data_IF_665867306706
#
_entry.id   IF_665867306706
#
_cell.length_a   1.000
_cell.length_b   1.000
_cell.length_c   1.000
_cell.angle_alpha   90.00
_cell.angle_beta   90.00
_cell.angle_gamma   90.00
#
_symmetry.space_group_name_H-M   'P 1'
#
loop_
_entity.id
_entity.type
_entity.pdbx_description
1 polymer ?
#
# COMPACT_ATOMS: atom_id res chain seq x y z
N UNK A 1 6.52 2.07 38.74
CA UNK A 1 5.88 1.99 38.02
C UNK A 1 6.20 0.66 37.90
N UNK A 2 5.94 -0.42 36.98
CA UNK A 2 6.22 -1.16 35.88
C UNK A 2 7.83 -1.56 36.58
N UNK A 3 8.02 -2.05 37.75
CA UNK A 3 9.07 -2.62 38.12
C UNK A 3 9.09 -3.69 38.94
N UNK A 4 10.65 -4.46 38.91
CA UNK A 4 10.75 -5.87 39.86
C UNK A 4 10.97 -5.58 41.31
N UNK A 5 11.66 -4.28 41.53
CA UNK A 5 12.67 -3.92 42.69
C UNK A 5 13.39 -4.67 42.85
N UNK A 6 13.98 -5.54 42.18
CA UNK A 6 15.20 -6.16 42.29
C UNK A 6 16.50 -6.45 42.60
N UNK A 7 16.82 -5.18 41.81
CA UNK A 7 17.98 -4.51 41.61
C UNK A 7 18.43 -3.82 42.30
N UNK A 8 19.67 -3.65 42.86
CA UNK A 8 20.17 -2.49 43.76
C UNK A 8 21.42 -1.28 42.95
N UNK A 9 21.22 -0.44 43.29
CA UNK A 9 20.67 0.33 44.10
C UNK A 9 18.95 0.63 44.59
N UNK A 10 18.34 0.73 43.33
CA UNK A 10 17.27 1.34 42.75
C UNK A 10 16.05 0.71 43.88
N UNK A 11 15.92 -0.78 44.07
CA UNK A 11 15.30 -1.49 44.70
C UNK A 11 14.87 -0.72 46.52
N UNK A 12 16.17 0.05 47.07
CA UNK A 12 16.06 0.66 48.27
C UNK A 12 15.20 1.96 48.09
N UNK A 13 15.06 2.85 47.06
CA UNK A 13 15.00 3.98 46.94
C UNK A 13 13.21 3.97 47.42
N UNK A 14 12.26 3.04 47.64
CA UNK A 14 10.99 3.15 48.14
C UNK A 14 11.12 3.23 49.77
N UNK A 15 12.11 2.96 50.18
CA UNK A 15 12.31 2.44 51.31
C UNK A 15 12.91 4.44 52.13
N UNK A 16 13.54 4.83 51.42
CA UNK A 16 14.02 5.96 51.64
C UNK A 16 13.14 7.26 51.98
N UNK A 17 11.42 6.70 51.56
CA UNK A 17 10.64 8.18 51.26
C UNK A 17 10.40 7.76 52.76
N UNK A 18 10.11 8.91 54.00
CA UNK A 18 9.07 9.33 55.16
C UNK A 18 8.51 8.35 55.25
N UNK A 19 7.58 8.16 56.57
CA UNK A 19 6.55 6.94 56.87
C UNK A 19 5.20 7.36 56.51
N UNK A 20 5.29 8.74 56.61
CA UNK A 20 3.77 9.66 56.50
C UNK A 20 3.73 9.90 54.87
N UNK A 21 4.67 9.60 53.95
CA UNK A 21 4.25 10.10 52.57
C UNK A 21 3.64 8.80 51.89
N UNK A 22 2.89 8.83 51.35
CA UNK A 22 2.03 7.70 50.52
C UNK A 22 2.70 7.31 49.13
N UNK A 23 2.88 6.13 49.28
CA UNK A 23 3.09 5.43 48.01
C UNK A 23 2.38 4.95 46.97
N UNK A 24 2.70 4.62 45.94
CA UNK A 24 1.18 3.95 44.60
C UNK A 24 2.11 3.56 44.05
N UNK A 25 2.05 2.19 44.15
CA UNK A 25 2.44 0.89 42.75
C UNK A 25 1.33 0.43 41.76
N UNK A 26 1.99 1.05 40.85
CA UNK A 26 1.28 0.90 39.62
C UNK A 26 2.09 -0.64 38.92
N UNK A 27 1.67 -2.20 38.81
CA UNK A 27 2.75 -2.81 38.62
C UNK A 27 1.45 -3.95 38.85
N UNK A 28 1.76 -5.27 37.24
CA UNK A 28 0.92 -6.58 37.78
C UNK A 28 1.62 -7.44 38.91
N UNK A 29 2.23 -6.83 39.67
CA UNK A 29 2.33 -7.84 40.70
C UNK A 29 3.17 -7.14 41.78
N UNK A 30 2.07 -7.43 43.27
CA UNK A 30 3.31 -6.35 44.52
C UNK A 30 4.82 -6.89 44.40
N UNK A 31 5.14 -5.70 44.39
CA UNK A 31 6.71 -5.93 44.64
C UNK A 31 7.58 -5.30 45.65
N UNK A 32 8.64 -5.88 46.48
CA UNK A 32 9.36 -5.57 47.51
C UNK A 32 8.67 -5.15 48.43
N UNK A 33 9.18 -3.86 49.09
CA UNK A 33 8.24 -3.70 50.83
C UNK A 33 7.25 -2.62 50.36
N UNK A 34 6.79 -2.50 49.19
CA UNK A 34 5.23 -1.60 48.94
C UNK A 34 3.69 -2.43 49.27
N UNK A 35 3.14 -2.13 50.09
CA UNK A 35 1.86 -2.13 50.47
C UNK A 35 2.09 -3.06 51.96
N UNK A 36 3.45 -2.26 52.71
CA UNK A 36 3.15 -2.60 53.91
C UNK A 36 2.92 -1.48 54.74
N UNK A 37 3.08 -0.65 54.97
CA UNK A 37 2.70 0.67 55.49
C UNK A 37 1.49 1.20 55.22
N UNK A 38 0.47 1.57 56.19
CA UNK A 38 -0.56 1.81 56.14
C UNK A 38 -1.49 2.84 54.81
N UNK A 39 -0.50 3.23 54.62
CA UNK A 39 -0.58 4.67 53.17
C UNK A 39 -0.26 4.00 52.19
N UNK A 40 0.37 2.79 52.00
CA UNK A 40 0.81 2.39 50.33
C UNK A 40 -0.67 1.74 49.94
N UNK A 41 -0.48 2.50 48.58
CA UNK A 41 -1.78 2.00 47.63
C UNK A 41 -1.20 0.77 46.29
N UNK A 42 -1.60 -0.26 46.43
CA UNK A 42 -1.49 -0.65 45.49
C UNK A 42 -2.43 -1.05 44.89
N UNK A 43 -1.99 -0.75 42.67
CA UNK A 43 -2.94 -0.64 42.18
C UNK A 43 -2.19 -1.69 41.55
N UNK A 44 -3.26 -3.12 41.47
CA UNK A 44 -2.20 -4.53 40.78
C UNK A 44 -2.85 -4.93 39.25
N UNK A 45 -2.35 -3.97 38.00
CA UNK A 45 -2.72 -4.21 36.93
C UNK A 45 -2.04 -3.54 35.93
N UNK A 46 -2.42 -3.58 34.36
CA UNK A 46 -1.58 -2.93 33.30
C UNK A 46 -0.80 -1.82 33.79
N UNK A 47 0.32 -1.01 33.65
CA UNK A 47 1.07 0.11 33.81
C UNK A 47 0.02 1.18 32.98
N UNK A 48 -0.94 0.95 31.52
CA UNK A 48 -1.53 2.24 30.77
C UNK A 48 -2.94 2.18 31.47
N UNK A 49 -3.42 0.97 31.83
CA UNK A 49 -4.62 0.92 32.69
C UNK A 49 -4.88 1.95 33.67
N UNK A 50 -3.80 1.22 35.08
CA UNK A 50 -3.58 2.17 35.64
C UNK A 50 -3.12 3.60 35.76
N UNK A 51 -2.44 3.71 34.74
CA UNK A 51 -2.41 5.76 34.59
C UNK A 51 -3.26 6.38 33.81
N UNK A 52 -4.01 5.75 33.25
CA UNK A 52 -5.58 6.28 33.01
C UNK A 52 -6.27 5.94 34.04
N UNK A 53 -6.50 4.92 35.10
CA UNK A 53 -7.48 5.32 35.62
C UNK A 53 -6.97 6.43 36.74
N UNK A 54 -5.91 6.62 37.10
CA UNK A 54 -4.82 8.04 37.80
C UNK A 54 -5.33 9.43 37.37
N UNK A 55 -4.88 9.38 36.02
CA UNK A 55 -5.09 10.49 35.39
C UNK A 55 -6.97 11.06 35.36
N UNK A 56 -8.12 9.72 35.43
CA UNK A 56 -9.06 10.36 35.45
C UNK A 56 -9.85 10.80 36.97
N UNK A 57 -9.01 10.15 38.14
CA UNK A 57 -9.12 10.16 39.24
C UNK A 57 -8.77 11.94 39.43
N UNK A 58 -7.55 12.44 38.67
CA UNK A 58 -7.20 13.28 39.25
C UNK A 58 -7.57 14.75 38.20
N UNK A 59 -7.90 14.42 37.14
CA UNK A 59 -9.24 14.90 35.70
C UNK A 59 -8.25 15.67 35.04
N UNK A 60 -7.09 14.76 34.59
CA UNK A 60 -6.16 14.51 33.93
C UNK A 60 -6.34 14.04 32.39
N UNK A 61 -7.20 13.12 32.19
CA UNK A 61 -7.40 12.13 31.37
C UNK A 61 -7.50 13.05 29.10
N UNK A 62 -8.17 13.73 29.46
CA UNK A 62 -8.32 14.44 28.13
C UNK A 62 -6.81 14.92 28.10
N UNK A 63 -6.15 15.58 29.18
CA UNK A 63 -4.80 16.47 28.43
C UNK A 63 -3.54 14.76 28.56
N UNK A 64 -3.56 14.07 28.75
CA UNK A 64 -2.94 13.17 28.70
C UNK A 64 -3.13 12.20 27.62
N UNK A 65 -4.50 12.32 27.09
CA UNK A 65 -4.95 11.74 25.59
C UNK A 65 -4.16 12.42 24.08
N UNK A 66 -4.56 13.54 24.84
CA UNK A 66 -3.67 14.68 23.71
C UNK A 66 -2.33 14.71 24.04
N UNK A 67 -1.64 14.86 24.81
CA UNK A 67 -0.59 14.68 24.80
C UNK A 67 0.05 13.04 24.41
N UNK A 68 -0.10 11.86 24.08
CA UNK A 68 -0.18 10.92 23.77
C UNK A 68 -0.39 10.75 22.29
N UNK A 69 -1.55 11.34 22.07
CA UNK A 69 -1.96 11.53 20.30
C UNK A 69 -0.89 12.31 19.99
N UNK A 70 -0.27 13.58 20.39
CA UNK A 70 1.05 14.56 19.78
C UNK A 70 2.14 13.27 19.51
N UNK A 71 2.20 12.49 20.32
CA UNK A 71 3.70 11.66 20.45
C UNK A 71 3.64 10.56 19.42
N UNK A 72 2.20 10.16 19.33
CA UNK A 72 1.86 8.78 18.19
C UNK A 72 2.31 9.58 16.83
N UNK A 73 2.16 10.87 16.59
CA UNK A 73 2.62 10.97 14.94
C UNK A 73 3.58 11.24 14.89
N UNK A 74 4.59 11.29 15.51
CA UNK A 74 6.27 11.69 15.33
C UNK A 74 6.93 10.52 15.21
N UNK A 75 6.54 9.26 15.43
CA UNK A 75 7.13 7.69 15.59
C UNK A 75 6.68 7.14 14.79
N UNK A 76 6.90 6.84 13.63
CA UNK A 76 6.72 6.26 12.21
C UNK A 76 5.18 5.96 11.87
N UNK A 77 4.98 5.88 10.68
CA UNK A 77 3.53 5.58 9.91
C UNK A 77 3.01 4.02 10.54
N UNK A 78 3.19 3.43 11.46
CA UNK A 78 3.00 1.55 12.09
C UNK A 78 2.20 1.24 13.27
N UNK A 79 1.44 2.31 13.61
CA UNK A 79 0.49 2.66 14.65
C UNK A 79 -0.90 2.39 13.85
N UNK A 80 -1.61 1.54 12.97
CA UNK A 80 -3.29 1.61 12.78
C UNK A 80 -3.50 2.09 14.05
N UNK A 81 -4.43 3.38 13.55
CA UNK A 81 -5.60 3.72 14.47
C UNK A 81 -6.49 2.31 14.60
N UNK A 82 -6.71 1.78 15.71
CA UNK A 82 -7.49 1.18 16.77
C UNK A 82 -8.60 0.63 15.96
N UNK A 83 -9.00 -0.24 14.67
CA UNK A 83 -9.64 -0.42 13.91
C UNK A 83 -10.26 -1.28 14.41
N UNK A 84 -11.77 -1.17 15.16
CA UNK A 84 -12.70 -2.54 15.46
C UNK A 84 -12.20 -3.67 14.70
N UNK A 85 -12.09 -4.51 15.65
CA UNK A 85 -11.30 -5.58 14.67
C UNK A 85 -13.31 -5.92 13.65
N UNK A 86 -12.78 -6.16 12.97
CA UNK A 86 -14.52 -5.95 11.67
C UNK A 86 -14.32 -7.54 11.36
N UNK A 87 -15.53 -7.80 12.24
CA UNK A 87 -16.39 -9.00 12.43
C UNK A 87 -15.59 -9.89 11.11
N UNK A 88 -15.32 -11.06 11.28
CA UNK A 88 -15.16 -12.49 9.86
C UNK A 88 -16.23 -11.96 9.07
N UNK A 89 -17.47 -11.69 9.13
CA UNK A 89 -18.50 -11.42 8.18
C UNK A 89 -18.44 -10.19 7.40
N UNK A 90 -17.91 -9.05 8.32
CA UNK A 90 -17.60 -7.58 7.42
C UNK A 90 -17.00 -7.81 6.80
N UNK A 91 -15.24 -8.21 6.58
CA UNK A 91 -14.36 -8.76 5.97
C UNK A 91 -14.93 -9.05 4.67
N UNK A 92 -15.75 -10.41 5.45
CA UNK A 92 -16.54 -10.80 3.68
C UNK A 92 -17.37 -10.03 2.89
N UNK A 93 -17.99 -9.17 3.21
CA UNK A 93 -19.18 -8.01 2.64
C UNK A 93 -18.37 -7.88 1.71
N UNK A 94 -17.17 -6.71 2.65
CA UNK A 94 -15.98 -5.84 1.59
C UNK A 94 -15.33 -6.15 0.52
N UNK A 95 -15.18 -8.08 0.74
CA UNK A 95 -14.53 -8.69 -0.43
C UNK A 95 -15.38 -8.92 -1.66
N UNK A 96 -16.67 -9.45 -0.98
CA UNK A 96 -17.61 -9.59 -2.12
C UNK A 96 -18.30 -8.36 -3.06
N UNK A 97 -18.65 -7.27 -2.22
CA UNK A 97 -18.45 -5.77 -2.84
C UNK A 97 -17.51 -5.37 -3.77
N UNK A 98 -15.87 -5.55 -3.43
CA UNK A 98 -15.00 -5.41 -3.99
C UNK A 98 -15.02 -6.47 -5.98
N UNK A 99 -15.07 -7.59 -5.09
CA UNK A 99 -15.53 -8.55 -6.66
C UNK A 99 -16.50 -8.39 -6.99
N UNK A 100 -17.52 -8.08 -6.84
CA UNK A 100 -19.08 -7.27 -7.18
C UNK A 100 -18.33 -6.32 -8.98
N UNK A 101 -17.50 -4.92 -8.11
CA UNK A 101 -17.38 -3.87 -8.73
C UNK A 101 -16.69 -4.32 -9.77
N UNK A 102 -15.42 -5.61 -9.63
CA UNK A 102 -14.34 -6.12 -10.60
C UNK A 102 -14.98 -7.12 -11.70
N UNK A 103 -15.86 -7.49 -11.33
CA UNK A 103 -17.16 -8.04 -12.55
C UNK A 103 -17.66 -7.21 -13.01
N UNK A 104 -18.29 -6.09 -12.21
CA UNK A 104 -19.32 -4.86 -13.46
C UNK A 104 -18.27 -4.27 -14.68
N UNK A 105 -16.77 -4.05 -13.98
CA UNK A 105 -16.03 -3.19 -14.55
C UNK A 105 -15.66 -4.37 -16.15
N UNK A 106 -15.64 -5.40 -15.76
CA UNK A 106 -14.71 -6.46 -16.65
C UNK A 106 -16.20 -6.70 -17.94
N UNK A 107 -17.36 -6.35 -17.20
CA UNK A 107 -18.78 -6.79 -18.56
C UNK A 107 -18.78 -5.27 -18.83
N UNK A 108 -18.41 -4.29 -18.08
CA UNK A 108 -18.46 -3.09 -18.71
C UNK A 108 -17.39 -2.96 -19.83
N UNK A 109 -16.01 -2.66 -19.83
CA UNK A 109 -15.10 -3.03 -21.01
C UNK A 109 -15.85 -4.42 -22.17
N UNK A 110 -16.12 -5.57 -22.07
CA UNK A 110 -16.24 -6.03 -23.02
C UNK A 110 -17.50 -6.03 -23.75
N UNK A 111 -18.70 -5.09 -22.95
CA UNK A 111 -19.47 -4.18 -23.79
C UNK A 111 -19.19 -3.19 -24.66
N UNK A 112 -18.06 -1.94 -24.20
CA UNK A 112 -17.49 -0.81 -25.20
C UNK A 112 -16.89 -1.44 -26.37
N UNK A 113 -15.94 -2.92 -25.90
CA UNK A 113 -15.39 -3.97 -26.87
C UNK A 113 -15.97 -4.26 -28.11
N UNK A 114 -17.41 -4.30 -27.42
CA UNK A 114 -18.40 -5.45 -28.63
C UNK A 114 -19.19 -3.90 -29.17
N UNK A 115 -19.43 -2.96 -28.63
CA UNK A 115 -20.33 -1.39 -29.21
C UNK A 115 -19.14 -1.01 -30.54
N UNK A 116 -18.30 -1.07 -30.07
CA UNK A 116 -17.00 -0.73 -30.79
C UNK A 116 -16.80 -1.36 -31.96
N UNK A 117 -16.92 -2.74 -32.16
CA UNK A 117 -16.53 -3.57 -33.32
C UNK A 117 -18.33 -3.42 -34.13
N UNK A 118 -18.99 -3.56 -32.96
CA UNK A 118 -20.57 -3.38 -34.00
C UNK A 118 -20.46 -2.04 -34.95
N UNK A 119 -20.02 -0.84 -34.16
CA UNK A 119 -20.78 0.18 -34.93
C UNK A 119 -19.16 0.81 -36.14
N UNK A 120 -18.32 0.28 -36.11
CA UNK A 120 -16.96 -0.18 -36.74
C UNK A 120 -17.02 -0.94 -38.31
N UNK A 121 -17.81 -2.38 -37.71
CA UNK A 121 -18.01 -3.39 -38.98
C UNK A 121 -19.16 -2.74 -39.26
N UNK A 122 -20.57 -2.05 -39.16
CA UNK A 122 -21.99 -1.61 -39.69
C UNK A 122 -20.80 -0.10 -40.40
N UNK A 123 -20.16 0.58 -40.06
CA UNK A 123 -19.57 1.75 -40.75
C UNK A 123 -19.04 1.48 -42.23
N UNK A 124 -18.01 -0.15 -41.82
CA UNK A 124 -17.30 -0.47 -43.10
C UNK A 124 -18.29 -1.77 -43.80
N UNK A 125 -19.24 -1.92 -43.34
CA UNK A 125 -20.09 -2.74 -44.50
C UNK A 125 -21.03 -1.05 -45.17
N UNK A 126 -21.48 -0.28 -44.83
CA UNK A 126 -22.12 0.47 -45.06
C UNK A 126 -21.20 1.57 -46.02
N UNK A 127 -19.93 2.03 -45.77
CA UNK A 127 -19.28 2.56 -46.89
C UNK A 127 -19.11 1.12 -48.00
N UNK A 128 -19.05 -0.46 -47.66
CA UNK A 128 -18.40 -0.87 -48.65
C UNK A 128 -19.93 -1.50 -49.67
N UNK A 129 -21.15 -0.93 -49.28
CA UNK A 129 -22.60 -0.96 -49.91
C UNK A 129 -22.31 0.43 -50.70
N UNK A 130 -22.20 1.38 -50.14
CA UNK A 130 -22.05 2.79 -51.15
C UNK A 130 -20.75 2.73 -51.93
N UNK A 131 -19.69 1.91 -51.70
CA UNK A 131 -18.74 1.44 -52.60
C UNK A 131 -19.07 0.51 -54.20
N UNK A 132 -19.73 -0.50 -53.75
CA UNK A 132 -20.31 -1.28 -54.33
C UNK A 132 -21.46 -0.71 -55.45
N UNK A 133 -22.29 0.27 -54.56
CA UNK A 133 -23.44 0.83 -55.97
C UNK A 133 -22.42 2.20 -56.53
N UNK A 134 -21.23 2.48 -56.22
CA UNK A 134 -20.64 3.36 -56.80
C UNK A 134 -19.98 3.11 -58.27
N UNK A 135 -19.22 1.99 -58.10
CA UNK A 135 -18.43 1.44 -58.97
C UNK A 135 -19.33 0.15 -59.87
N UNK A 136 -20.11 0.70 -60.83
CA UNK A 136 -20.00 0.09 -61.97
C UNK A 136 -19.11 1.15 -63.03
N UNK A 137 -18.32 0.78 -62.86
CA UNK A 137 -17.26 1.04 -63.95
C UNK A 137 -16.00 0.86 -63.87
N UNK A 138 -15.02 0.38 -63.74
CA UNK A 138 -13.74 0.33 -64.00
C UNK A 138 -12.96 -1.23 -63.97
N UNK A 139 -12.36 -1.60 -64.55
CA UNK A 139 -11.14 -2.48 -64.62
C UNK A 139 -10.46 -2.01 -63.56
N UNK A 140 -9.94 -2.67 -62.47
CA UNK A 140 -8.20 -3.50 -62.92
C UNK A 140 -7.93 -3.67 -61.17
N UNK A 141 -7.10 -4.83 -61.28
CA UNK A 141 -5.75 -5.63 -60.77
C UNK A 141 -6.27 -6.12 -59.18
N UNK A 142 -6.46 -7.68 -59.08
CA UNK A 142 -6.56 -7.75 -57.65
C UNK A 142 -4.79 -7.89 -57.44
N UNK A 143 -4.72 -7.68 -56.59
CA UNK A 143 -3.17 -7.67 -55.63
C UNK A 143 -3.53 -9.33 -54.69
N UNK A 144 -3.16 -10.26 -54.91
CA UNK A 144 -3.45 -11.37 -54.57
C UNK A 144 -2.29 -11.45 -53.56
N UNK A 145 -1.87 -11.99 -52.27
CA UNK A 145 -0.32 -12.44 -52.00
C UNK A 145 0.00 -13.98 -52.74
N UNK A 146 1.24 -13.66 -53.24
CA UNK A 146 2.20 -14.99 -53.63
C UNK A 146 1.87 -16.08 -52.98
N UNK A 147 1.88 -17.17 -53.14
CA UNK A 147 1.26 -18.51 -52.93
C UNK A 147 2.73 -19.72 -53.10
N UNK A 148 3.41 -19.08 -52.89
CA UNK A 148 4.76 -19.84 -52.83
C UNK A 148 5.97 -19.15 -51.84
N UNK A 149 6.09 -20.57 -50.92
CA UNK A 149 7.47 -20.16 -50.02
C UNK A 149 8.59 -20.52 -49.74
N UNK A 150 8.86 -20.26 -51.46
CA UNK A 150 10.49 -20.15 -51.51
C UNK A 150 11.17 -18.99 -52.50
N UNK A 151 10.24 -17.83 -52.34
CA UNK A 151 10.73 -16.40 -52.87
C UNK A 151 11.58 -15.61 -51.88
N UNK A 152 12.38 -16.06 -52.02
CA UNK A 152 13.75 -14.79 -51.54
C UNK A 152 13.45 -13.29 -52.35
N UNK A 153 12.98 -11.92 -51.84
CA UNK A 153 12.97 -11.56 -52.30
C UNK A 153 12.61 -9.89 -51.55
N UNK A 154 14.32 -9.86 -50.83
CA UNK A 154 13.72 -8.50 -49.78
C UNK A 154 13.53 -7.58 -49.96
N UNK A 155 13.33 -6.40 -49.59
CA UNK A 155 12.98 -4.66 -49.91
C UNK A 155 14.23 -4.46 -49.88
N UNK A 156 14.35 -3.35 -50.52
CA UNK A 156 15.40 -2.59 -50.29
C UNK A 156 15.60 -1.58 -49.43
N UNK A 157 16.86 -1.91 -48.19
CA UNK A 157 17.02 -0.94 -46.83
C UNK A 157 17.83 0.44 -47.41
N UNK A 158 17.57 1.51 -46.79
CA UNK A 158 18.31 2.66 -47.16
C UNK A 158 19.70 3.02 -45.85
N UNK A 159 20.82 3.41 -46.56
CA UNK A 159 21.74 3.24 -45.15
C UNK A 159 21.87 4.88 -45.23
N UNK A 160 22.46 5.43 -44.47
CA UNK A 160 23.03 6.81 -44.30
C UNK A 160 24.37 6.16 -43.17
N UNK A 161 25.36 6.15 -44.22
CA UNK A 161 26.66 7.13 -43.40
C UNK A 161 27.35 6.95 -41.84
N UNK A 162 28.42 6.39 -42.05
CA UNK A 162 29.71 6.86 -41.22
C UNK A 162 29.88 7.74 -40.69
N UNK A 163 29.64 8.03 -39.23
CA UNK A 163 30.96 8.25 -37.89
C UNK A 163 31.41 7.26 -36.94
N UNK A 164 32.92 7.30 -36.91
CA UNK A 164 33.84 6.37 -36.22
C UNK A 164 33.22 6.33 -34.93
N UNK A 165 33.46 5.09 -34.22
CA UNK A 165 34.00 4.40 -33.35
C UNK A 165 33.47 3.40 -33.15
N UNK A 166 34.60 2.56 -32.91
CA UNK A 166 34.96 0.93 -32.50
C UNK A 166 33.48 -0.35 -31.81
N UNK A 167 33.44 -1.15 -32.27
CA UNK A 167 32.51 -2.66 -32.00
C UNK A 167 32.59 -2.70 -30.75
N UNK A 168 31.68 -2.81 -30.11
CA UNK A 168 31.06 -2.82 -28.83
C UNK A 168 29.49 -2.99 -28.34
N UNK A 169 28.70 -4.36 -28.65
CA UNK A 169 27.18 -3.77 -28.50
C UNK A 169 27.16 -3.75 -27.29
N UNK A 170 26.27 -2.26 -27.02
CA UNK A 170 25.25 -1.94 -25.33
C UNK A 170 23.90 -1.56 -26.33
N UNK A 171 23.27 -1.49 -25.19
CA UNK A 171 22.04 -1.44 -25.21
C UNK A 171 22.03 0.29 -24.72
N UNK A 172 22.46 0.81 -24.78
CA UNK A 172 22.71 2.13 -24.08
C UNK A 172 21.48 3.31 -24.61
N UNK A 173 20.59 2.71 -25.99
CA UNK A 173 19.44 3.60 -26.54
C UNK A 173 18.47 3.02 -25.87
N UNK A 174 18.73 1.76 -24.92
CA UNK A 174 17.56 1.32 -24.22
C UNK A 174 17.69 1.94 -22.21
N UNK A 175 18.63 2.32 -22.18
CA UNK A 175 18.93 3.25 -20.44
C UNK A 175 19.57 4.23 -20.60
N UNK A 176 19.28 5.44 -21.48
CA UNK A 176 19.60 6.71 -21.53
C UNK A 176 20.29 7.42 -20.03
N UNK A 177 20.11 6.64 -19.05
CA UNK A 177 20.30 7.15 -17.69
C UNK A 177 21.25 6.98 -16.82
N UNK A 178 21.75 5.88 -17.39
CA UNK A 178 22.98 4.78 -16.92
C UNK A 178 24.16 5.62 -17.42
N UNK A 179 24.93 6.37 -16.66
CA UNK A 179 26.35 6.49 -17.19
C UNK A 179 27.34 5.81 -16.29
N UNK A 180 27.71 5.09 -16.80
CA UNK A 180 28.77 4.45 -16.32
C UNK A 180 30.26 5.41 -15.56
N UNK A 181 30.24 5.17 -14.36
CA UNK A 181 31.58 6.01 -13.83
C UNK A 181 32.79 4.93 -15.20
N UNK A 182 33.89 5.76 -14.80
CA UNK A 182 34.77 5.96 -15.42
C UNK A 182 35.72 5.10 -14.56
N UNK A 183 36.35 3.92 -14.25
CA UNK A 183 37.78 3.54 -13.41
C UNK A 183 38.85 3.44 -15.07
#
# INVERSE_FOLDING_TARGET
MGTSLSVHPFASLPQLCENKTPRLLINSERVGDLGTRADDVLLLEDCDSGVRKLAEACGWLDDLEALWATTALTDDPAVPKEQVKKSRDELLEDEIEKLTRDVDDNLSLSKAQHEWLKNHVDNKLARKEEDESADQGGEKSGLQPPTDPNSKILAPVASPRDTNSDPGGGLGHVFPHIKKPSL
#
